data_IF_721841234427
#
_entry.id   IF_721841234427
#
_cell.length_a   1.000
_cell.length_b   1.000
_cell.length_c   1.000
_cell.angle_alpha   90.00
_cell.angle_beta   90.00
_cell.angle_gamma   90.00
#
_symmetry.space_group_name_H-M   'P 1'
#
loop_
_entity.id
_entity.type
_entity.pdbx_description
1 polymer ?
#
# COMPACT_ATOMS: atom_id res chain seq x y z
N UNK A 1 -3.42 -48.02 -31.51
CA UNK A 1 -2.48 -46.69 -30.99
C UNK A 1 -3.56 -46.01 -30.69
N UNK A 2 -2.96 -45.79 -29.23
CA UNK A 2 -3.98 -44.62 -28.45
C UNK A 2 -2.41 -43.62 -28.13
N UNK A 3 -2.51 -42.64 -29.26
CA UNK A 3 -1.85 -41.44 -28.57
C UNK A 3 -1.85 -40.82 -27.40
N UNK A 4 -1.70 -40.88 -26.47
CA UNK A 4 -1.91 -40.19 -24.97
C UNK A 4 -1.72 -38.77 -25.20
N UNK A 5 -2.37 -37.76 -25.10
CA UNK A 5 -1.92 -36.76 -25.37
C UNK A 5 -1.72 -36.12 -24.01
N UNK A 6 -0.33 -36.25 -23.39
CA UNK A 6 -0.07 -35.45 -22.31
C UNK A 6 0.06 -33.79 -22.23
N UNK A 7 -1.22 -33.67 -21.86
CA UNK A 7 -1.53 -31.94 -21.28
C UNK A 7 -0.39 -31.93 -20.23
N UNK A 8 0.43 -31.40 -20.80
CA UNK A 8 1.47 -30.23 -19.62
C UNK A 8 0.56 -29.19 -19.25
N UNK A 9 -0.13 -29.21 -17.69
CA UNK A 9 -0.62 -28.61 -17.40
C UNK A 9 0.50 -27.46 -16.62
N UNK A 10 1.47 -26.42 -16.91
CA UNK A 10 2.10 -25.58 -16.55
C UNK A 10 1.27 -24.62 -15.72
N UNK A 11 0.98 -25.05 -14.51
CA UNK A 11 1.50 -24.10 -13.07
C UNK A 11 2.19 -23.36 -13.20
N UNK A 12 1.83 -22.08 -14.03
CA UNK A 12 2.70 -20.86 -13.93
C UNK A 12 2.23 -20.25 -12.25
N UNK A 13 3.04 -20.42 -11.55
CA UNK A 13 2.60 -19.46 -10.41
C UNK A 13 2.77 -17.89 -10.83
N UNK A 14 2.21 -17.08 -11.51
CA UNK A 14 2.46 -15.77 -12.01
C UNK A 14 3.18 -15.09 -10.67
N UNK A 15 4.33 -14.22 -10.67
CA UNK A 15 4.86 -13.40 -9.82
C UNK A 15 4.03 -12.62 -9.69
N UNK A 16 2.84 -12.50 -8.59
CA UNK A 16 2.04 -11.49 -8.27
C UNK A 16 2.72 -10.19 -8.99
N UNK A 17 1.47 -9.38 -10.10
CA UNK A 17 1.79 -8.46 -10.69
C UNK A 17 2.68 -7.14 -9.69
N UNK A 18 3.56 -6.68 -9.88
CA UNK A 18 4.61 -5.51 -8.92
C UNK A 18 3.49 -4.64 -9.11
N UNK A 19 2.30 -4.83 -8.01
CA UNK A 19 1.21 -3.37 -8.09
C UNK A 19 1.33 -2.84 -6.76
N UNK A 20 1.61 -1.41 -6.58
CA UNK A 20 1.07 -0.68 -5.61
C UNK A 20 0.24 -0.52 -4.81
N UNK A 21 0.67 -0.87 -3.44
CA UNK A 21 -0.79 -0.58 -2.29
C UNK A 21 -0.73 0.47 -1.92
N UNK A 22 -2.29 0.93 -1.85
CA UNK A 22 -2.45 2.52 -1.09
C UNK A 22 -3.46 2.44 0.19
N UNK A 23 -2.89 3.06 1.02
CA UNK A 23 -4.24 3.28 2.24
C UNK A 23 -4.67 4.33 2.15
N UNK A 24 -6.28 4.45 2.04
CA UNK A 24 -6.86 5.41 2.36
C UNK A 24 -8.04 5.37 3.72
N UNK A 25 -7.37 6.65 4.37
CA UNK A 25 -8.04 6.95 5.81
C UNK A 25 -9.15 7.83 5.84
N UNK A 26 -10.67 7.65 6.35
CA UNK A 26 -11.55 8.49 6.21
C UNK A 26 -11.92 8.76 7.77
N UNK A 27 -12.60 9.84 8.20
CA UNK A 27 -13.02 10.49 9.31
C UNK A 27 -14.19 9.57 8.76
N UNK A 28 -14.83 9.16 10.24
CA UNK A 28 -16.25 8.81 10.76
C UNK A 28 -17.13 9.97 10.80
N UNK A 29 -16.56 11.12 10.93
CA UNK A 29 -17.44 12.23 11.35
C UNK A 29 -17.78 12.55 9.63
N UNK A 30 -17.11 13.00 9.06
CA UNK A 30 -17.13 13.52 8.03
C UNK A 30 -18.11 12.28 6.65
N UNK A 31 -17.51 10.76 6.72
CA UNK A 31 -18.65 9.82 6.54
C UNK A 31 -19.91 10.31 6.64
N UNK A 32 -19.89 10.00 7.83
CA UNK A 32 -21.40 10.45 8.13
C UNK A 32 -22.27 11.83 7.73
N UNK A 33 -21.39 13.21 7.39
CA UNK A 33 -22.14 13.98 6.28
C UNK A 33 -22.16 14.05 5.51
N UNK A 34 -21.29 12.88 4.95
CA UNK A 34 -21.78 12.65 3.39
C UNK A 34 -22.60 11.66 3.19
N UNK A 35 -23.17 10.63 4.29
CA UNK A 35 -24.44 9.99 4.21
C UNK A 35 -24.18 8.56 3.54
N UNK A 36 -22.36 8.81 3.91
CA UNK A 36 -21.80 7.38 3.01
C UNK A 36 -21.46 6.16 4.10
N UNK A 37 -20.27 4.89 3.40
CA UNK A 37 -20.20 4.46 4.40
C UNK A 37 -18.56 3.34 3.83
N UNK A 38 -17.30 3.52 4.25
CA UNK A 38 -16.52 2.88 3.43
C UNK A 38 -16.51 1.62 2.37
N UNK A 39 -17.71 1.24 3.12
CA UNK A 39 -18.02 -0.23 2.13
C UNK A 39 -18.89 0.11 0.81
N UNK A 40 -19.54 1.53 1.02
CA UNK A 40 -20.13 2.05 -0.17
C UNK A 40 -18.89 2.42 -0.81
N UNK A 41 -18.40 3.17 -0.64
CA UNK A 41 -16.87 3.90 -1.44
C UNK A 41 -16.60 2.85 -2.19
N UNK A 42 -15.80 1.68 -1.59
CA UNK A 42 -15.31 0.98 -2.12
C UNK A 42 -16.12 -0.22 -2.85
N UNK A 43 -17.45 0.05 -3.37
CA UNK A 43 -17.88 -0.47 -4.29
C UNK A 43 -17.95 -0.06 -5.79
N UNK A 44 -17.60 1.41 -5.56
CA UNK A 44 -17.30 2.19 -6.51
C UNK A 44 -15.66 2.02 -6.59
N UNK A 45 -14.83 1.38 -6.18
CA UNK A 45 -13.52 1.19 -6.32
C UNK A 45 -13.25 -0.41 -7.27
N UNK A 46 -13.89 -1.68 -6.57
CA UNK A 46 -13.92 -2.61 -6.87
C UNK A 46 -14.05 -2.98 -7.97
N UNK A 47 -14.53 -2.39 -8.93
CA UNK A 47 -14.65 -2.07 -10.04
C UNK A 47 -13.51 -2.15 -10.84
N UNK A 48 -12.52 -1.70 -10.30
CA UNK A 48 -10.93 -1.14 -10.94
C UNK A 48 -9.80 -1.36 -10.65
N UNK A 49 -10.39 -1.95 -9.04
CA UNK A 49 -8.96 -2.18 -8.59
C UNK A 49 -9.18 -3.32 -7.35
N UNK A 50 -8.40 -4.04 -6.69
CA UNK A 50 -8.73 -4.68 -5.59
C UNK A 50 -8.70 -4.31 -4.41
N UNK A 51 -9.82 -4.04 -3.73
CA UNK A 51 -10.18 -3.41 -2.78
C UNK A 51 -10.43 -3.94 -1.14
N UNK A 52 -9.79 -3.87 -0.26
CA UNK A 52 -10.25 -4.39 1.10
C UNK A 52 -10.93 -2.79 2.61
N UNK A 53 -12.02 -2.71 2.39
CA UNK A 53 -12.44 -1.88 3.67
C UNK A 53 -12.29 -2.12 4.96
N UNK A 54 -11.69 -1.22 5.75
CA UNK A 54 -11.90 -2.16 7.26
C UNK A 54 -12.74 -0.96 7.86
N UNK A 55 -13.43 -1.30 8.77
CA UNK A 55 -14.34 -0.86 9.22
C UNK A 55 -14.51 -1.21 10.42
N UNK A 56 -14.37 -0.79 11.83
CA UNK A 56 -14.53 -1.63 12.83
C UNK A 56 -14.15 -0.34 14.63
N UNK A 57 -13.37 -1.13 15.47
CA UNK A 57 -12.92 -0.15 16.74
C UNK A 57 -11.57 0.80 16.23
N UNK A 58 -11.07 0.43 15.04
CA UNK A 58 -10.12 0.89 14.15
C UNK A 58 -10.62 2.86 13.36
N UNK A 59 -9.72 3.38 12.94
CA UNK A 59 -9.79 4.28 11.94
C UNK A 59 -11.09 3.75 10.65
N UNK A 60 -11.46 4.34 9.98
CA UNK A 60 -12.28 4.19 8.71
C UNK A 60 -11.03 3.77 7.92
N UNK A 61 -10.91 2.70 7.40
CA UNK A 61 -9.86 2.61 5.77
C UNK A 61 -9.99 1.88 4.69
N UNK A 62 -9.29 2.08 3.68
CA UNK A 62 -9.81 1.21 2.25
C UNK A 62 -8.54 1.02 1.94
N UNK A 63 -8.06 -0.33 2.53
CA UNK A 63 -6.66 -0.52 1.17
C UNK A 63 -7.10 -1.00 -0.19
N UNK A 64 -6.71 0.12 -1.19
CA UNK A 64 -6.55 -0.55 -2.34
C UNK A 64 -5.67 -0.87 -3.21
N UNK A 65 -5.34 -2.25 -3.81
CA UNK A 65 -4.51 -2.46 -4.65
C UNK A 65 -4.68 -2.17 -5.94
N UNK A 66 -3.31 -1.21 -6.49
CA UNK A 66 -3.31 -1.27 -8.09
C UNK A 66 -3.03 -2.40 -9.06
N UNK A 67 -3.37 -3.01 -9.92
CA UNK A 67 -2.14 -3.91 -10.24
C UNK A 67 -0.92 -3.12 -11.61
N UNK A 68 -1.34 -1.94 -11.73
CA UNK A 68 -0.46 -0.74 -12.64
C UNK A 68 0.80 -0.11 -11.75
N UNK A 69 1.63 -0.05 -11.86
CA UNK A 69 3.12 0.41 -11.72
C UNK A 69 2.44 2.19 -11.77
N UNK A 70 2.04 2.55 -12.97
CA UNK A 70 1.80 3.92 -13.42
C UNK A 70 0.74 4.88 -12.44
N UNK A 71 0.18 4.47 -11.51
CA UNK A 71 -0.63 5.26 -10.77
C UNK A 71 -0.15 5.87 -9.62
N UNK A 72 -0.10 7.21 -9.14
CA UNK A 72 0.17 7.68 -8.18
C UNK A 72 -0.69 8.25 -7.42
N UNK A 73 -0.18 8.38 -5.90
CA UNK A 73 -0.80 9.00 -4.88
C UNK A 73 -2.02 9.97 -5.31
N UNK A 74 -1.66 10.73 -6.13
CA UNK A 74 -2.11 12.09 -6.82
C UNK A 74 -3.18 11.73 -7.96
N UNK A 75 -3.33 11.58 -8.55
CA UNK A 75 -3.81 10.54 -10.01
C UNK A 75 -4.97 9.30 -9.36
N UNK A 76 -4.50 8.72 -7.90
CA UNK A 76 -5.82 7.91 -7.21
C UNK A 76 -6.90 9.07 -6.42
N UNK A 77 -6.38 10.05 -5.58
CA UNK A 77 -6.95 11.10 -5.08
C UNK A 77 -7.62 11.80 -5.86
N UNK A 78 -7.11 12.03 -6.95
CA UNK A 78 -8.28 12.73 -8.12
C UNK A 78 -9.73 11.66 -8.89
N UNK A 79 -9.36 10.36 -8.64
CA UNK A 79 -10.40 9.82 -8.83
C UNK A 79 -11.74 9.72 -8.43
N UNK A 80 -13.20 9.60 -9.15
CA UNK A 80 -14.19 10.35 -8.58
C UNK A 80 -15.03 8.65 -8.22
N UNK A 81 -15.34 9.07 -7.19
CA UNK A 81 -16.31 7.32 -6.52
C UNK A 81 -17.23 8.28 -5.83
N UNK A 82 -18.74 7.57 -5.80
CA UNK A 82 -20.10 7.31 -5.43
C UNK A 82 -19.90 7.70 -3.85
N UNK A 83 -19.93 8.71 -3.51
CA UNK A 83 -20.68 8.75 -2.16
C UNK A 83 -22.08 8.73 -1.41
N UNK A 84 -23.02 9.12 -2.45
CA UNK A 84 -24.35 8.66 -2.60
C UNK A 84 -25.04 8.80 -3.61
N UNK A 85 -26.39 8.20 -3.62
CA UNK A 85 -27.27 8.05 -4.85
C UNK A 85 -27.46 9.25 -5.92
N UNK A 86 -26.99 10.63 -5.43
CA UNK A 86 -27.31 11.71 -5.81
C UNK A 86 -25.33 12.86 -5.91
N UNK A 87 -24.44 11.88 -5.45
CA UNK A 87 -23.22 13.04 -5.05
C UNK A 87 -22.07 12.13 -5.62
N UNK A 88 -21.19 12.21 -6.54
CA UNK A 88 -19.85 11.87 -6.52
C UNK A 88 -19.22 12.84 -6.39
N UNK A 89 -17.87 12.65 -5.20
CA UNK A 89 -16.88 13.27 -5.05
C UNK A 89 -15.20 12.80 -5.40
N UNK A 90 -14.34 13.49 -5.68
CA UNK A 90 -12.88 12.58 -5.47
C UNK A 90 -12.42 12.19 -4.23
N UNK A 91 -11.28 11.42 -4.68
CA UNK A 91 -11.13 10.64 -3.00
C UNK A 91 -10.28 11.84 -2.09
N UNK A 92 -9.77 12.66 -2.82
CA UNK A 92 -9.01 13.90 -2.50
C UNK A 92 -10.25 14.71 -1.39
N UNK A 93 -11.62 14.70 -1.96
CA UNK A 93 -12.27 15.62 -1.19
C UNK A 93 -12.93 14.92 0.25
N UNK A 94 -12.69 13.28 -0.25
CA UNK A 94 -12.97 12.52 1.25
C UNK A 94 -12.56 11.90 2.13
N UNK A 95 -11.21 11.37 1.48
CA UNK A 95 -10.24 10.59 1.78
C UNK A 95 -9.54 11.87 2.72
N UNK A 96 -9.09 11.61 4.25
CA UNK A 96 -8.51 12.28 5.16
C UNK A 96 -6.99 12.35 4.88
N UNK A 97 -6.88 11.26 4.38
CA UNK A 97 -5.16 10.35 3.96
C UNK A 97 -5.31 9.79 3.04
N UNK A 98 -4.41 9.92 2.04
CA UNK A 98 -4.00 8.90 1.10
C UNK A 98 -2.83 8.37 1.30
N UNK A 99 -2.23 7.33 1.39
CA UNK A 99 -1.02 6.67 2.08
C UNK A 99 -0.28 5.57 0.60
N UNK A 100 1.33 6.15 0.45
CA UNK A 100 1.49 4.63 -0.60
C UNK A 100 1.81 3.87 0.70
N UNK A 101 1.54 2.78 0.24
CA UNK A 101 2.35 1.97 1.68
C UNK A 101 4.02 1.10 1.16
N UNK A 102 3.53 1.21 0.08
CA UNK A 102 5.05 0.77 -0.70
C UNK A 102 6.15 1.30 -0.93
N UNK A 103 5.77 2.57 -1.30
CA UNK A 103 6.88 3.92 -0.46
C UNK A 103 7.46 4.22 0.60
N UNK A 104 6.22 3.64 1.29
CA UNK A 104 6.23 3.91 3.00
C UNK A 104 7.33 2.34 3.77
N UNK A 105 7.40 1.82 3.16
CA UNK A 105 8.06 0.21 3.76
C UNK A 105 9.47 0.66 3.18
N UNK A 106 9.60 0.72 1.82
CA UNK A 106 11.02 1.17 1.00
C UNK A 106 11.80 2.48 2.03
N UNK A 107 11.00 3.32 2.51
CA UNK A 107 11.66 4.71 3.33
C UNK A 107 12.01 3.84 4.57
N UNK A 108 11.32 3.21 4.90
CA UNK A 108 11.68 2.78 6.61
C UNK A 108 12.75 1.92 6.94
N UNK A 109 12.43 0.78 5.83
CA UNK A 109 13.55 -0.11 5.63
C UNK A 109 14.69 0.86 5.36
N UNK A 110 14.99 1.50 3.86
CA UNK A 110 16.03 2.39 4.31
C UNK A 110 16.68 3.25 5.39
N UNK A 111 15.67 3.62 6.10
CA UNK A 111 16.07 4.51 7.18
C UNK A 111 16.71 3.43 8.20
N UNK A 112 15.96 2.40 8.78
CA UNK A 112 16.62 0.89 8.96
C UNK A 112 17.73 0.59 8.94
N UNK A 113 18.18 0.59 7.64
CA UNK A 113 19.36 0.24 6.77
C UNK A 113 20.51 1.06 7.29
N UNK A 114 20.09 2.22 7.08
CA UNK A 114 20.71 3.13 7.48
C UNK A 114 21.77 3.52 8.94
N UNK A 115 20.58 3.12 9.49
CA UNK A 115 20.62 3.12 11.27
C UNK A 115 21.76 1.97 11.66
N UNK A 116 21.07 0.83 10.97
CA UNK A 116 22.16 0.04 11.23
C UNK A 116 23.70 0.06 10.62
N UNK A 117 24.00 0.28 9.21
CA UNK A 117 24.98 0.71 8.86
C UNK A 117 26.04 2.01 9.94
N UNK A 118 25.19 2.88 10.72
CA UNK A 118 25.63 3.90 11.46
C UNK A 118 26.38 3.11 12.49
N UNK A 119 25.22 2.39 13.14
CA UNK A 119 25.44 1.67 14.66
C UNK A 119 26.96 0.59 14.29
N UNK A 120 26.94 0.21 13.34
CA UNK A 120 28.45 -1.12 13.01
C UNK A 120 29.85 -0.03 12.75
N UNK A 121 29.27 1.07 11.64
CA UNK A 121 30.70 1.71 11.35
C UNK A 121 30.71 2.37 13.53
N UNK A 122 30.73 2.91 13.95
CA UNK A 122 30.62 3.25 15.52
C UNK A 122 31.02 1.86 16.39
N UNK A 123 30.75 0.43 16.58
CA UNK A 123 31.54 -0.59 16.48
C UNK A 123 33.02 -0.74 15.86
N UNK A 124 33.09 -0.41 14.61
CA UNK A 124 34.29 -0.72 14.23
C UNK A 124 35.33 0.20 14.26
N UNK A 125 34.96 1.29 14.83
CA UNK A 125 35.80 2.53 15.21
C UNK A 125 36.31 2.09 16.55
N UNK A 126 35.38 1.77 17.38
CA UNK A 126 35.60 1.26 18.95
C UNK A 126 36.67 0.20 18.92
N UNK A 127 36.78 -0.83 18.13
CA UNK A 127 37.66 -1.54 18.09
C UNK A 127 39.20 -1.39 17.08
N UNK A 128 38.94 -0.57 16.89
CA UNK A 128 39.98 -0.01 15.93
C UNK A 128 40.67 0.97 16.85
N UNK A 129 40.01 1.84 18.00
CA UNK A 129 41.03 2.05 18.89
C UNK A 129 41.10 1.21 20.27
N UNK A 130 41.27 0.23 20.33
CA UNK A 130 41.75 -0.70 21.13
C UNK A 130 42.39 -1.61 20.64
N UNK A 131 42.78 -1.28 19.05
CA UNK A 131 44.01 -2.40 18.70
C UNK A 131 45.55 -1.67 18.27
N UNK A 132 45.72 -0.65 18.69
CA UNK A 132 46.76 0.41 18.44
C UNK A 132 47.45 0.10 19.99
N UNK A 133 48.20 -0.95 20.53
CA UNK A 133 49.31 -0.81 21.60
C UNK A 133 50.52 0.43 20.92
N UNK A 134 50.73 1.26 21.40
CA UNK A 134 51.56 2.48 20.99
C UNK A 134 53.00 1.58 20.78
N UNK A 135 54.19 2.25 20.52
CA UNK A 135 55.60 1.69 20.00
C UNK A 135 56.28 1.26 21.45
#
# INVERSE_FOLDING_TARGET
>A
MALVLFMLVFSGYSKDPEGKTFLLIFNKSELKQYQTSTDYIELSLMNIFTTKSFSGNSDAAILVQVPYEGIDRCQLGDLFVRVNQHRTASLNEIAFQIIDLDESKSTFQSLLASYEARNAKTKKANKALKANPNP
#
